data_IF_406610945650
#
_entry.id   IF_406610945650
#
_cell.length_a   1.000
_cell.length_b   1.000
_cell.length_c   1.000
_cell.angle_alpha   90.00
_cell.angle_beta   90.00
_cell.angle_gamma   90.00
#
_symmetry.space_group_name_H-M   'P 1'
#
loop_
_entity.id
_entity.type
_entity.pdbx_description
1 polymer ?
#
# COMPACT_ATOMS: atom_id res chain seq x y z
N UNK A 1 -18.03 5.98 -18.82
CA UNK A 1 -18.10 5.62 -16.92
C UNK A 1 -16.85 4.98 -16.76
N UNK A 2 -16.09 5.28 -15.63
CA UNK A 2 -15.30 4.74 -15.01
C UNK A 2 -16.10 3.41 -14.37
N UNK A 3 -15.79 1.63 -14.87
CA UNK A 3 -16.91 0.77 -14.03
C UNK A 3 -16.50 1.16 -12.56
N UNK A 4 -17.53 1.30 -11.91
CA UNK A 4 -17.38 1.33 -10.13
C UNK A 4 -16.34 0.27 -9.78
N UNK A 5 -16.21 -0.98 -9.68
CA UNK A 5 -15.51 -1.60 -9.20
C UNK A 5 -13.85 -0.80 -9.45
N UNK A 6 -13.27 0.02 -10.58
CA UNK A 6 -12.02 0.38 -10.08
C UNK A 6 -12.08 1.72 -9.30
N UNK A 7 -12.99 2.45 -9.23
CA UNK A 7 -13.40 3.40 -7.74
C UNK A 7 -13.36 2.40 -6.51
N UNK A 8 -13.70 1.63 -6.64
CA UNK A 8 -13.67 0.55 -5.02
C UNK A 8 -12.25 0.29 -5.32
N UNK A 9 -11.68 -0.53 -6.01
CA UNK A 9 -9.97 -0.67 -6.64
C UNK A 9 -9.13 -0.04 -5.73
N UNK A 10 -9.60 1.42 -6.39
CA UNK A 10 -8.08 2.54 -6.30
C UNK A 10 -8.87 2.84 -4.68
N UNK A 11 -10.05 3.01 -3.87
CA UNK A 11 -10.26 3.17 -2.82
C UNK A 11 -9.80 2.56 -1.76
N UNK A 12 -9.72 1.23 -2.15
CA UNK A 12 -9.31 -0.18 -1.36
C UNK A 12 -7.87 -0.30 -0.88
N UNK A 13 -7.17 0.02 -2.31
CA UNK A 13 -6.00 0.03 -2.60
C UNK A 13 -5.39 1.22 -1.31
N UNK A 14 -6.40 2.79 -1.64
CA UNK A 14 -5.63 3.56 -0.51
C UNK A 14 -5.67 3.43 0.78
N UNK A 15 -7.11 2.52 1.11
CA UNK A 15 -6.98 1.85 2.59
C UNK A 15 -6.05 1.27 3.29
N UNK A 16 -5.61 0.12 2.59
CA UNK A 16 -4.71 -0.56 2.64
C UNK A 16 -3.17 0.07 2.96
N UNK A 17 -2.88 1.04 1.82
CA UNK A 17 -1.73 1.69 2.11
C UNK A 17 -2.04 2.44 3.27
N UNK A 18 -2.76 3.30 3.50
CA UNK A 18 -2.82 4.12 4.76
C UNK A 18 -2.72 3.22 6.10
N UNK A 19 -3.61 2.42 6.10
CA UNK A 19 -3.70 1.19 7.36
C UNK A 19 -2.05 0.78 7.36
N UNK A 20 -1.47 0.03 6.41
CA UNK A 20 0.06 -0.46 6.58
C UNK A 20 0.57 0.25 6.90
N UNK A 21 0.86 1.68 6.52
CA UNK A 21 1.63 2.75 7.25
C UNK A 21 1.74 3.09 8.41
N UNK A 22 0.66 3.35 8.93
CA UNK A 22 -0.16 3.50 10.17
C UNK A 22 0.14 2.07 11.35
N UNK A 23 -0.09 1.20 10.94
CA UNK A 23 -0.13 0.05 11.42
C UNK A 23 1.10 -1.13 11.79
N UNK A 24 1.97 -1.17 10.55
CA UNK A 24 3.18 -1.06 10.74
C UNK A 24 4.02 -0.11 11.18
N UNK A 25 3.67 1.16 10.86
CA UNK A 25 4.45 2.15 10.95
C UNK A 25 4.91 2.18 12.73
N UNK A 26 3.87 2.06 13.15
CA UNK A 26 3.64 1.87 15.22
C UNK A 26 4.65 0.43 15.26
N UNK A 27 3.98 -0.55 14.56
CA UNK A 27 4.73 -2.14 15.34
C UNK A 27 6.38 -1.86 14.85
N UNK A 28 6.71 -1.16 13.48
CA UNK A 28 7.99 -1.82 13.39
C UNK A 28 8.89 -0.02 14.50
N UNK A 29 8.48 0.78 15.30
CA UNK A 29 8.65 1.22 16.06
C UNK A 29 8.45 0.43 17.45
N UNK A 30 7.56 -0.25 17.68
CA UNK A 30 7.53 -0.84 19.15
C UNK A 30 8.29 -1.68 18.89
N UNK A 31 9.25 -2.70 17.89
CA UNK A 31 10.45 -3.49 17.93
C UNK A 31 11.38 -2.97 17.66
N UNK A 32 11.76 -1.48 17.58
CA UNK A 32 13.41 -0.44 18.09
C UNK A 32 14.00 -0.88 16.04
N UNK A 33 13.06 -1.21 15.02
CA UNK A 33 13.78 -1.61 14.26
C UNK A 33 14.54 -0.16 13.30
N UNK A 34 15.29 -0.08 12.75
CA UNK A 34 15.88 1.09 12.14
C UNK A 34 15.11 1.48 10.89
N UNK A 35 14.72 3.15 11.07
CA UNK A 35 14.48 3.43 10.35
C UNK A 35 14.22 3.62 9.00
N UNK A 36 15.25 3.19 8.39
CA UNK A 36 15.76 2.85 7.23
C UNK A 36 14.97 1.22 6.66
N UNK A 37 15.18 0.63 7.43
CA UNK A 37 14.55 -0.85 6.91
C UNK A 37 12.84 -0.80 6.91
N UNK A 38 12.25 -0.07 8.19
CA UNK A 38 10.75 0.17 8.23
C UNK A 38 10.72 0.86 6.92
N UNK A 39 11.44 1.86 6.06
CA UNK A 39 10.45 2.63 5.34
C UNK A 39 11.08 1.77 3.66
N UNK A 40 12.08 0.70 3.45
CA UNK A 40 11.67 0.20 2.95
C UNK A 40 10.54 -1.03 2.71
N UNK A 41 10.41 -1.86 4.07
CA UNK A 41 9.17 -2.79 3.89
C UNK A 41 7.53 -1.75 3.40
N UNK A 42 7.80 -0.70 4.23
CA UNK A 42 6.73 -0.05 3.82
C UNK A 42 6.56 0.31 2.51
N UNK A 43 7.79 1.28 1.56
CA UNK A 43 7.81 1.31 -0.01
C UNK A 43 7.57 -0.05 -0.90
N UNK A 44 8.22 -0.87 -0.30
CA UNK A 44 8.02 -2.10 -1.09
C UNK A 44 6.80 -2.78 -1.19
N UNK A 45 5.64 -2.47 0.09
CA UNK A 45 4.41 -3.33 0.37
C UNK A 45 3.53 -2.28 -0.73
N UNK A 46 4.19 -0.59 -0.77
CA UNK A 46 3.03 0.12 -1.29
C UNK A 46 3.78 -0.34 -3.16
N UNK A 47 4.61 -0.64 -3.34
CA UNK A 47 4.88 -0.92 -4.84
C UNK A 47 4.23 -2.03 -4.98
N UNK A 48 4.10 -3.50 -4.48
CA UNK A 48 3.43 -4.01 -4.55
C UNK A 48 2.18 -4.25 -5.21
N UNK A 49 1.18 -3.30 -4.26
CA UNK A 49 -0.33 -2.47 -4.00
C UNK A 49 -0.59 -1.89 -5.23
N UNK A 50 0.51 -0.66 -5.52
CA UNK A 50 0.53 -0.25 -6.68
C UNK A 50 0.53 -1.03 -8.21
N UNK A 51 1.29 -1.94 -7.96
CA UNK A 51 1.81 -2.62 -9.04
C UNK A 51 0.35 -3.24 -9.67
N UNK A 52 -0.26 -4.17 -8.47
CA UNK A 52 -1.19 -4.94 -8.33
C UNK A 52 -2.59 -3.80 -9.18
N UNK A 53 -2.52 -3.35 -8.93
CA UNK A 53 -3.62 -1.80 -8.97
C UNK A 53 -3.38 -1.43 -10.40
N UNK A 54 -2.39 -1.12 -11.06
CA UNK A 54 -1.76 -0.56 -12.35
C UNK A 54 -2.61 -2.19 -13.48
N UNK A 55 -2.09 -3.65 -12.55
CA UNK A 55 -2.55 -4.50 -13.26
C UNK A 55 -4.35 -4.97 -13.66
N UNK A 56 -4.77 -4.71 -12.17
CA UNK A 56 -5.78 -4.43 -12.27
C UNK A 56 -6.90 -3.88 -13.47
N UNK A 57 -6.22 -2.38 -13.44
CA UNK A 57 -6.92 -1.07 -14.49
C UNK A 57 -6.56 -1.69 -15.42
N UNK A 58 -5.88 -2.59 -16.14
CA UNK A 58 -5.14 -3.01 -17.25
C UNK A 58 -4.46 -1.64 -18.27
N UNK A 59 -3.79 -0.99 -16.96
CA UNK A 59 -2.52 -0.01 -17.33
C UNK A 59 -1.11 -0.89 -17.17
N UNK A 60 -1.05 -2.14 -17.26
CA UNK A 60 0.39 -2.95 -17.15
C UNK A 60 -0.27 -4.10 -18.07
#
# INVERSE_FOLDING_TARGET
MMPSDHISAILFALLVIAFGWRYFGRGLRADGFHPATRRLLLSAGTAIIVLSLLYYLGAL
#
